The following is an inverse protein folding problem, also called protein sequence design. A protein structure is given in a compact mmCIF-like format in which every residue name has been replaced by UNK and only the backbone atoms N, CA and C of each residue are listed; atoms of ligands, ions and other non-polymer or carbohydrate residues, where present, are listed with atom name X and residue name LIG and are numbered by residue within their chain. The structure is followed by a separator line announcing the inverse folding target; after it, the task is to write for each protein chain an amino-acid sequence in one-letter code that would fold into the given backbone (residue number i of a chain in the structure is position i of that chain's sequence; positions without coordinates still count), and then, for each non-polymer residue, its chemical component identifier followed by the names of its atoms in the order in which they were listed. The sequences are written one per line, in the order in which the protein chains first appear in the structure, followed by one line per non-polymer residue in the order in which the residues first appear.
data_IF_031290676469
#
_entry.id   IF_031290676469
#
_cell.length_a   1.000
_cell.length_b   1.000
_cell.length_c   1.000
_cell.angle_alpha   90.00
_cell.angle_beta   90.00
_cell.angle_gamma   90.00
#
_symmetry.space_group_name_H-M   'P 1'
#
loop_
_entity.id
_entity.type
_entity.pdbx_description
1 polymer ?
#
# COMPACT_ATOMS: atom_id res chain seq x y z
N UNK A 1 -1.58 -23.30 7.05
CA UNK A 1 0.01 -22.68 7.09
C UNK A 1 0.52 -22.79 6.22
N UNK A 2 1.04 -24.27 5.58
CA UNK A 2 1.79 -24.26 4.36
C UNK A 2 1.65 -23.16 2.75
N UNK A 3 0.17 -23.09 2.58
CA UNK A 3 -0.24 -22.73 0.83
C UNK A 3 -0.49 -20.62 1.25
N UNK A 4 -0.13 -20.37 2.51
CA UNK A 4 -0.93 -19.15 3.10
C UNK A 4 0.06 -18.39 2.18
N UNK A 5 1.70 -18.34 2.10
CA UNK A 5 2.33 -17.43 1.42
C UNK A 5 2.22 -17.21 0.07
N UNK A 6 2.08 -18.10 -1.04
CA UNK A 6 1.74 -18.47 -2.42
C UNK A 6 -0.21 -17.55 -2.78
N UNK A 7 -0.89 -17.58 -1.75
CA UNK A 7 -2.01 -17.28 -1.97
C UNK A 7 -2.15 -15.47 -1.74
N UNK A 8 -1.25 -14.82 -0.99
CA UNK A 8 -0.87 -13.77 -0.76
C UNK A 8 -0.24 -13.42 -1.76
N UNK A 9 0.77 -13.73 -2.58
CA UNK A 9 1.57 -13.47 -3.43
C UNK A 9 0.01 -13.08 -4.42
N UNK A 10 -0.12 -14.12 -4.96
CA UNK A 10 -1.34 -14.04 -6.06
C UNK A 10 -2.15 -11.89 -5.46
N UNK A 11 -2.86 -12.24 -4.28
CA UNK A 11 -3.08 -10.80 -4.12
C UNK A 11 -2.52 -10.19 -4.25
N UNK A 12 -0.92 -9.82 -3.96
CA UNK A 12 0.05 -8.58 -4.42
C UNK A 12 0.35 -8.84 -5.51
N UNK A 13 0.19 -9.17 -6.33
CA UNK A 13 0.13 -8.89 -8.12
C UNK A 13 -1.23 -8.07 -8.36
N UNK A 14 -2.19 -8.52 -7.81
CA UNK A 14 -3.57 -7.60 -7.94
C UNK A 14 -3.31 -6.49 -7.12
N UNK A 15 -3.09 -6.46 -6.27
CA UNK A 15 -3.15 -4.92 -5.21
C UNK A 15 -1.87 -4.11 -6.44
N UNK A 16 -0.49 -4.56 -6.87
CA UNK A 16 0.51 -3.90 -7.44
C UNK A 16 -0.07 -3.53 -8.81
N UNK A 17 -1.08 -4.55 -9.69
CA UNK A 17 -2.01 -4.04 -10.80
C UNK A 17 -2.46 -3.19 -10.61
N UNK A 18 -2.65 -2.73 -9.17
CA UNK A 18 -4.04 -1.58 -9.27
C UNK A 18 -3.22 0.03 -9.03
N UNK A 19 -2.46 -0.68 -8.48
CA UNK A 19 -1.36 0.60 -7.67
C UNK A 19 -0.57 1.70 -8.85
N UNK A 20 -0.26 0.42 -10.23
CA UNK A 20 0.41 1.09 -11.37
C UNK A 20 -0.96 1.30 -12.15
N UNK A 21 -2.16 0.92 -12.22
CA UNK A 21 -3.05 1.12 -13.00
C UNK A 21 -3.22 2.44 -13.29
N UNK A 22 -3.34 2.74 -11.49
CA UNK A 22 -3.80 4.06 -10.87
C UNK A 22 -2.40 5.22 -11.61
N UNK A 23 -1.41 4.79 -11.48
CA UNK A 23 -0.16 5.77 -11.83
C UNK A 23 -0.17 6.14 -13.44
N UNK A 24 -0.56 5.17 -14.42
CA UNK A 24 -0.06 5.21 -15.67
C UNK A 24 -1.35 4.66 -16.40
N UNK A 25 -1.49 3.91 -16.81
CA UNK A 25 -2.27 3.10 -17.73
C UNK A 25 -2.41 1.47 -17.47
N UNK A 26 -3.68 0.99 -17.60
CA UNK A 26 -3.98 -0.78 -17.63
C UNK A 26 -3.01 -1.20 -18.12
N UNK A 27 -2.21 -1.23 -18.94
CA UNK A 27 -0.80 -1.85 -19.99
C UNK A 27 -0.06 -2.10 -19.16
N UNK A 28 0.81 -1.25 -18.53
CA UNK A 28 1.30 -0.73 -17.81
C UNK A 28 1.21 -1.34 -16.44
N UNK A 29 -0.09 -1.42 -15.43
CA UNK A 29 -0.27 -2.12 -14.62
C UNK A 29 -0.64 -3.87 -14.88
N UNK A 30 -0.41 -4.34 -16.23
CA UNK A 30 -0.51 -5.71 -16.55
C UNK A 30 0.93 -6.38 -16.68
N UNK A 31 1.70 -5.27 -17.09
CA UNK A 31 3.33 -5.47 -16.88
C UNK A 31 4.01 -5.62 -15.53
N UNK A 32 3.86 -4.74 -14.63
CA UNK A 32 3.83 -4.74 -13.36
C UNK A 32 3.25 -5.77 -12.41
N UNK A 33 1.89 -6.06 -12.80
CA UNK A 33 1.54 -7.47 -12.45
C UNK A 33 2.53 -9.12 -12.29
N UNK A 34 2.57 -8.83 -14.02
CA UNK A 34 3.61 -10.11 -14.27
C UNK A 34 4.89 -10.33 -13.39
N UNK A 35 5.29 -8.86 -13.61
CA UNK A 35 6.95 -8.85 -13.37
C UNK A 35 7.03 -9.18 -11.87
N UNK A 36 6.21 -8.44 -10.68
CA UNK A 36 5.87 -9.30 -9.32
C UNK A 36 6.02 -10.47 -9.16
N UNK A 37 4.97 -11.24 -9.82
CA UNK A 37 4.67 -12.46 -9.88
C UNK A 37 5.54 -13.61 -10.17
N UNK A 38 6.73 -12.69 -10.50
CA UNK A 38 7.99 -13.66 -11.13
C UNK A 38 9.23 -13.45 -10.41
N UNK A 39 9.32 -12.34 -9.71
CA UNK A 39 10.35 -11.84 -9.16
C UNK A 39 11.17 -12.54 -8.56
N UNK A 40 12.09 -13.09 -7.79
CA UNK A 40 12.83 -13.90 -7.42
C UNK A 40 13.54 -13.23 -5.82
N UNK A 41 13.70 -12.03 -6.01
CA UNK A 41 13.30 -11.55 -4.45
C UNK A 41 12.09 -11.55 -3.82
N UNK A 42 10.85 -11.34 -4.32
CA UNK A 42 9.74 -11.49 -3.11
C UNK A 42 9.58 -13.05 -3.54
N UNK A 43 9.36 -13.66 -4.26
CA UNK A 43 9.72 -15.23 -4.52
C UNK A 43 10.21 -15.87 -2.95
N UNK A 44 11.35 -15.79 -2.70
CA UNK A 44 12.52 -16.66 -2.01
C UNK A 44 12.23 -15.78 -0.50
N UNK A 45 10.90 -15.09 -0.04
CA UNK A 45 10.32 -14.51 1.05
C UNK A 45 8.98 -15.11 1.11
N UNK A 46 8.26 -15.55 -0.17
CA UNK A 46 6.70 -16.31 -0.46
C UNK A 46 6.55 -17.49 -0.69
N UNK A 47 7.54 -18.22 -0.88
CA UNK A 47 7.78 -19.32 -1.07
C UNK A 47 6.55 -20.41 -0.23
N UNK A 48 5.99 -21.55 -0.92
CA UNK A 48 4.93 -22.21 -0.27
C UNK A 48 5.76 -23.30 0.98
N UNK A 49 5.05 -23.03 2.43
CA UNK A 49 5.97 -24.18 3.88
C UNK A 49 6.60 -22.83 4.07
N UNK A 50 6.87 -21.92 3.78
CA UNK A 50 7.51 -20.55 4.71
C UNK A 50 6.24 -19.38 5.11
N UNK A 51 6.19 -19.93 6.52
CA UNK A 51 5.33 -19.61 7.22
C UNK A 51 5.57 -18.00 7.94
N UNK A 52 6.08 -16.85 7.00
CA UNK A 52 6.75 -16.13 7.49
C UNK A 52 5.71 -14.30 7.09
N UNK A 53 5.68 -13.79 8.02
CA UNK A 53 4.85 -12.93 8.07
C UNK A 53 5.23 -12.13 6.98
N UNK A 54 6.07 -11.78 5.98
CA UNK A 54 6.47 -10.95 5.42
C UNK A 54 5.82 -11.10 4.03
N UNK A 55 5.35 -12.17 3.87
CA UNK A 55 4.16 -12.88 2.39
C UNK A 55 2.80 -11.69 3.02
N UNK A 56 2.65 -11.27 3.91
CA UNK A 56 1.20 -10.57 4.18
C UNK A 56 1.79 -9.28 4.28
N UNK A 57 2.51 -9.11 5.07
CA UNK A 57 3.32 -7.71 4.91
C UNK A 57 2.96 -7.10 3.57
N UNK A 58 3.71 -7.77 2.62
CA UNK A 58 4.58 -7.05 1.07
C UNK A 58 2.65 -7.26 0.71
N UNK A 59 1.96 -7.80 0.40
CA UNK A 59 0.49 -7.04 0.16
C UNK A 59 -0.24 -6.27 0.63
N UNK A 60 0.12 -6.14 2.28
CA UNK A 60 -0.45 -5.16 2.57
C UNK A 60 -0.21 -4.11 2.61
N UNK A 61 1.29 -4.01 2.44
CA UNK A 61 2.13 -2.53 1.62
C UNK A 61 1.76 -2.16 0.48
N UNK A 62 1.18 -3.14 -0.51
CA UNK A 62 0.82 -2.73 -1.97
C UNK A 62 -0.39 -2.14 -2.04
N UNK A 63 -1.28 -2.53 -0.61
CA UNK A 63 -2.73 -2.30 -0.94
C UNK A 63 -3.09 -1.09 -0.06
N UNK A 64 -2.12 -0.52 0.92
CA UNK A 64 -1.74 0.68 1.64
C UNK A 64 -1.42 1.78 0.40
N UNK A 65 -0.72 1.46 -0.48
CA UNK A 65 -0.24 2.37 -1.20
C UNK A 65 -1.24 2.86 -2.58
N UNK A 66 -1.87 1.73 -2.52
CA UNK A 66 -2.76 2.01 -3.84
C UNK A 66 -3.99 3.00 -2.97
N UNK A 67 -4.43 2.46 -2.41
CA UNK A 67 -5.63 3.56 -1.01
C UNK A 67 -4.85 4.88 -0.87
N UNK A 68 -4.27 5.48 -0.50
CA UNK A 68 -3.57 6.29 -0.56
C UNK A 68 -3.53 7.14 -1.55
N UNK A 69 -2.99 6.50 -2.60
CA UNK A 69 -2.94 7.32 -3.84
C UNK A 69 -4.61 7.32 -4.42
N UNK A 70 -5.07 6.48 -4.74
CA UNK A 70 -6.43 6.98 -5.10
C UNK A 70 -7.65 7.84 -3.77
N UNK A 71 -6.88 7.78 -2.46
CA UNK A 71 -7.24 8.80 -1.43
C UNK A 71 -7.01 10.02 -2.01
N UNK A 72 -5.73 10.44 -2.21
CA UNK A 72 -5.31 11.78 -2.99
C UNK A 72 -5.65 12.18 -3.94
N UNK A 73 -5.98 11.28 -5.33
CA UNK A 73 -6.53 11.62 -6.26
C UNK A 73 -8.11 11.86 -6.41
N UNK A 74 -8.99 11.35 -5.73
CA UNK A 74 -10.39 11.70 -5.26
C UNK A 74 -10.63 12.55 -3.96
N UNK A 75 -9.73 12.96 -3.67
CA UNK A 75 -9.69 13.44 -2.02
C UNK A 75 -11.07 13.48 -1.38
N UNK A 76 -11.51 12.02 -1.41
CA UNK A 76 -12.97 11.13 -0.58
C UNK A 76 -12.33 10.87 0.85
N UNK A 77 -12.94 11.18 1.76
CA UNK A 77 -12.91 10.99 3.04
C UNK A 77 -12.81 9.56 3.27
N UNK A 78 -13.75 8.74 2.74
CA UNK A 78 -14.23 7.27 2.39
C UNK A 78 -12.38 6.46 1.84
N UNK A 79 -11.71 6.88 1.19
CA UNK A 79 -11.05 6.58 0.42
C UNK A 79 -9.99 6.31 1.43
N UNK A 80 -9.68 7.64 2.43
CA UNK A 80 -8.84 7.74 3.56
C UNK A 80 -8.95 6.91 4.90
N UNK A 81 -10.07 6.93 4.98
CA UNK A 81 -10.66 5.73 6.32
C UNK A 81 -10.48 3.83 5.69
N UNK A 82 -10.12 4.11 4.24
CA UNK A 82 -9.82 2.71 4.08
C UNK A 82 -8.53 2.22 4.12
N UNK A 83 -7.83 3.87 3.74
CA UNK A 83 -6.41 3.40 3.71
C UNK A 83 -5.44 3.44 5.36
N UNK A 84 -6.47 3.89 6.11
CA UNK A 84 -6.19 3.88 7.34
C UNK A 84 -6.34 2.14 7.96
N UNK A 85 -7.34 1.79 7.52
CA UNK A 85 -7.99 0.55 7.85
C UNK A 85 -6.84 -0.49 7.14
N UNK A 86 -6.21 -0.09 6.63
CA UNK A 86 -5.44 -1.13 5.34
C UNK A 86 -4.42 -1.01 6.49
N UNK A 87 -3.48 0.58 6.80
CA UNK A 87 -2.39 0.74 7.74
C UNK A 87 -2.64 0.15 8.79
N UNK A 88 -4.26 0.00 9.31
CA UNK A 88 -3.79 -0.49 10.56
C UNK A 88 -3.42 -2.50 10.76
N UNK A 89 -4.17 -2.78 9.40
CA UNK A 89 -3.59 -4.05 8.82
C UNK A 89 -2.24 -4.22 9.08
N UNK A 90 -1.71 -3.46 8.31
CA UNK A 90 -0.02 -3.81 8.34
C UNK A 90 0.43 -3.07 9.56
N UNK A 91 0.02 -2.58 10.36
CA UNK A 91 0.65 -2.39 11.85
C UNK A 91 0.47 -3.53 12.44
N UNK A 92 -0.59 -4.54 12.46
CA UNK A 92 -0.91 -5.74 13.20
C UNK A 92 -0.42 -7.29 12.24
N UNK A 93 -0.07 -6.77 11.05
CA UNK A 93 0.87 -7.96 10.14
C UNK A 93 2.73 -7.97 10.52
N UNK A 94 3.01 -6.66 10.56
CA UNK A 94 4.81 -6.69 10.29
C UNK A 94 5.16 -5.29 11.30
N UNK A 95 6.46 -5.16 11.52
CA UNK A 95 6.82 -4.47 12.33
C UNK A 95 7.15 -3.04 11.28
N UNK A 96 7.26 -2.99 10.01
CA UNK A 96 7.72 -2.34 8.55
C UNK A 96 6.53 -1.52 8.83
N UNK A 97 5.81 -1.19 9.25
CA UNK A 97 4.27 -0.04 9.15
C UNK A 97 5.26 1.57 9.69
N UNK A 98 6.62 1.23 10.49
CA UNK A 98 6.81 2.50 10.79
C UNK A 98 8.02 3.19 9.14
N UNK A 99 8.06 2.35 7.90
CA UNK A 99 8.15 2.82 6.72
C UNK A 99 7.37 3.54 6.18
N UNK A 100 5.77 2.92 5.99
CA UNK A 100 4.66 3.92 5.93
C UNK A 100 4.13 5.21 6.47
N UNK A 101 4.49 5.13 7.53
CA UNK A 101 4.17 5.91 8.45
C UNK A 101 5.34 7.21 8.29
N UNK A 102 6.56 6.66 7.95
CA UNK A 102 7.40 8.12 7.20
C UNK A 102 7.19 8.57 5.94
N UNK A 103 7.13 7.53 5.07
CA UNK A 103 7.22 7.84 3.54
C UNK A 103 5.16 8.63 3.16
N UNK A 104 4.71 8.31 4.11
CA UNK A 104 3.42 9.26 3.74
C UNK A 104 3.35 10.79 4.24
N UNK A 105 4.26 11.12 5.39
CA UNK A 105 4.08 12.33 5.64
C UNK A 105 5.49 13.34 4.49
N UNK A 106 6.22 12.40 4.18
CA UNK A 106 7.36 12.86 3.52
C UNK A 106 6.90 13.11 2.21
N UNK A 107 5.70 12.22 1.20
CA UNK A 107 5.32 12.54 0.28
C UNK A 107 4.93 13.98 0.53
N UNK A 108 3.80 14.13 1.41
CA UNK A 108 3.39 15.05 1.65
C UNK A 108 3.93 16.15 1.67
N UNK A 109 5.32 16.19 2.27
CA UNK A 109 6.63 17.53 2.72
C UNK A 109 6.83 17.95 1.27
N UNK A 110 7.40 16.62 0.24
CA UNK A 110 7.49 16.93 -0.80
C UNK A 110 7.23 17.73 -2.02
N UNK A 111 5.06 17.58 -1.84
CA UNK A 111 4.36 17.99 -2.53
C UNK A 111 4.18 19.47 -2.10
N UNK A 112 4.54 20.12 -0.61
CA UNK A 112 4.38 21.45 -0.20
C UNK A 112 5.78 21.75 -0.42
N UNK A 113 6.88 21.38 -0.74
CA UNK A 113 7.91 22.18 -1.19
C UNK A 113 7.88 22.37 -2.36
N UNK A 114 7.55 21.43 -3.36
CA UNK A 114 7.08 21.87 -4.92
C UNK A 114 5.69 22.71 -5.21
N UNK A 115 5.28 23.23 -4.28
CA UNK A 115 4.12 24.13 -4.33
C UNK A 115 2.83 23.11 -4.54
N UNK A 116 2.53 22.65 -4.78
CA UNK A 116 1.72 21.65 -5.28
C UNK A 116 0.31 21.31 -4.01
N UNK A 117 0.03 22.11 -2.99
CA UNK A 117 -1.04 21.77 -1.68
C UNK A 117 -2.49 22.02 -2.76
N UNK A 118 -3.02 21.00 -2.21
CA UNK A 118 -4.78 21.26 -2.52
C UNK A 118 -5.05 20.70 -1.14
N UNK A 119 -6.69 21.17 -1.26
CA UNK A 119 -7.39 20.99 -0.22
C UNK A 119 -7.72 19.27 -0.45
N UNK A 120 -7.61 18.34 -1.24
CA UNK A 120 -7.77 17.28 -1.22
C UNK A 120 -6.55 16.55 -0.32
N UNK A 121 -5.31 16.93 -0.55
CA UNK A 121 -4.18 16.82 -0.01
C UNK A 121 -4.65 17.03 1.48
N UNK A 122 -4.97 17.86 1.71
CA UNK A 122 -5.39 18.13 3.52
C UNK A 122 -6.10 17.58 4.08
N UNK A 123 -7.56 17.33 3.23
CA UNK A 123 -8.56 16.16 3.62
C UNK A 123 -8.12 14.82 3.56
N UNK A 124 -7.47 14.11 3.15
CA UNK A 124 -6.76 12.87 2.88
C UNK A 124 -5.72 12.63 3.73
N UNK A 125 -4.77 13.43 4.13
CA UNK A 125 -3.77 13.09 4.84
C UNK A 125 -4.28 13.67 6.42
N UNK A 126 -5.26 14.50 6.74
CA UNK A 126 -5.74 14.67 8.25
C UNK A 126 -6.33 13.42 8.40
N UNK A 127 -7.24 13.25 7.96
CA UNK A 127 -8.51 12.00 7.93
C UNK A 127 -7.21 10.17 8.01
N UNK A 128 -6.56 10.40 7.53
CA UNK A 128 -5.49 9.41 7.58
C UNK A 128 -4.53 9.53 8.59
N UNK A 129 -3.64 10.30 9.23
CA UNK A 129 -3.22 10.66 10.31
C UNK A 129 -4.16 10.34 11.62
N UNK A 130 -5.74 11.25 11.71
CA UNK A 130 -6.11 10.76 12.85
C UNK A 130 -6.66 9.25 12.95
N UNK A 131 -7.32 9.02 12.01
CA UNK A 131 -7.68 7.66 12.20
C UNK A 131 -6.20 6.32 12.49
N UNK A 132 -5.34 6.60 11.52
CA UNK A 132 -4.46 5.84 11.32
C UNK A 132 -3.32 5.74 12.78
N UNK A 133 -3.56 6.86 13.58
CA UNK A 133 -3.50 6.94 15.15
C UNK A 133 -3.98 6.39 16.02
N UNK A 134 -5.17 6.11 16.02
CA UNK A 134 -6.19 5.65 16.94
C UNK A 134 -6.63 4.53 16.42
N UNK A 135 -6.02 4.16 15.85
CA UNK A 135 -5.67 2.42 15.20
C UNK A 135 -4.47 1.76 15.20
N UNK A 136 -3.70 2.92 15.47
CA UNK A 136 -2.27 2.33 15.94
C UNK A 136 -1.63 1.67 17.36
#
# INVERSE_FOLDING_TARGET
CVFLAPVFSGLTAISTYLLTAELWSRGAGLFAACFIAIVPGYSSRSVAGSYDNEGIAIFALQLTYFLWLRSLKTGSVFWSICTAISYFYMVSAWGGYVFIINLIPLHVFALLIMGRFSQRLFVSYSVFYIVGLLLS
#
